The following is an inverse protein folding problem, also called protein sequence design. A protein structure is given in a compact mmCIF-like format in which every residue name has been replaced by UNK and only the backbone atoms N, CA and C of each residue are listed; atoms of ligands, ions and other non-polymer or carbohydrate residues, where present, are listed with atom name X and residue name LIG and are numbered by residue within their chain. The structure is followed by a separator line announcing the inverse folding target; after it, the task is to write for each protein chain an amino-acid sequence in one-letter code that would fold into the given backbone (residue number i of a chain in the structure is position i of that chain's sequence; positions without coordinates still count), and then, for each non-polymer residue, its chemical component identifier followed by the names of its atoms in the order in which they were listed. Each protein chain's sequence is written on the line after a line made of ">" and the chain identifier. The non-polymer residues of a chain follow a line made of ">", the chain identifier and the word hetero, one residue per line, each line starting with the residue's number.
data_IF_049658496661
#
_entry.id   IF_049658496661
#
_cell.length_a   1.000
_cell.length_b   1.000
_cell.length_c   1.000
_cell.angle_alpha   90.00
_cell.angle_beta   90.00
_cell.angle_gamma   90.00
#
_symmetry.space_group_name_H-M   'P 1'
#
loop_
_entity.id
_entity.type
_entity.pdbx_description
1 polymer ?
#
# COMPACT_ATOMS: atom_id res chain seq x y z
N UNK A 1 -13.85 0.30 6.43
CA UNK A 1 -12.79 0.57 5.55
C UNK A 1 -11.99 -0.93 6.13
N UNK A 2 -11.26 -0.89 4.90
CA UNK A 2 -10.28 -1.61 5.03
C UNK A 2 -9.05 -1.78 5.60
N UNK A 3 -9.03 -2.77 5.95
CA UNK A 3 -7.08 -3.02 6.60
C UNK A 3 -6.40 -3.78 5.63
N UNK A 4 -4.97 -3.60 5.82
CA UNK A 4 -3.85 -4.10 5.23
C UNK A 4 -3.05 -4.44 6.06
N UNK A 5 -2.76 -5.92 5.98
CA UNK A 5 -1.12 -6.43 6.69
C UNK A 5 -0.18 -6.61 5.54
N UNK A 6 0.87 -5.49 6.05
CA UNK A 6 1.92 -6.27 4.99
C UNK A 6 3.01 -7.19 6.03
N UNK A 7 3.41 -8.63 5.78
CA UNK A 7 4.03 -9.47 6.36
C UNK A 7 5.43 -10.25 6.05
N UNK A 8 6.21 -10.59 6.59
CA UNK A 8 7.76 -11.23 5.99
C UNK A 8 7.02 -12.70 6.64
N UNK A 9 7.01 -13.38 5.56
CA UNK A 9 6.71 -15.14 5.27
C UNK A 9 7.10 -15.45 4.37
N UNK A 10 7.30 -16.99 4.28
CA UNK A 10 7.68 -17.82 3.46
C UNK A 10 6.48 -18.38 2.83
N UNK A 11 6.61 -19.00 1.51
CA UNK A 11 5.40 -19.30 0.84
C UNK A 11 4.46 -20.19 1.33
N UNK A 12 4.63 -21.20 2.32
CA UNK A 12 4.22 -22.04 3.15
C UNK A 12 3.01 -21.70 3.70
N UNK A 13 3.90 -20.88 5.03
CA UNK A 13 3.14 -19.56 5.92
C UNK A 13 1.90 -18.81 5.33
N UNK A 14 2.02 -18.12 4.24
CA UNK A 14 1.76 -17.37 3.15
C UNK A 14 0.00 -18.28 2.64
N UNK A 15 0.52 -19.73 2.23
CA UNK A 15 -0.38 -20.72 1.46
C UNK A 15 -1.47 -20.94 2.85
N UNK A 16 -0.64 -21.14 4.03
CA UNK A 16 -1.76 -22.33 4.96
C UNK A 16 -2.88 -21.20 5.62
N UNK A 17 -2.41 -19.62 5.80
CA UNK A 17 -3.68 -18.97 6.38
C UNK A 17 -4.35 -18.38 5.04
N UNK A 18 -4.16 -18.72 3.58
CA UNK A 18 -4.90 -18.59 2.59
C UNK A 18 -6.04 -19.56 3.14
N UNK A 19 -5.25 -20.98 3.48
CA UNK A 19 -6.59 -21.88 3.48
C UNK A 19 -7.28 -21.75 5.16
N UNK A 20 -6.93 -21.32 5.95
CA UNK A 20 -6.99 -20.89 7.22
C UNK A 20 -8.32 -20.11 7.03
N UNK A 21 -8.22 -18.54 6.24
CA UNK A 21 -8.87 -17.78 5.81
C UNK A 21 -10.14 -18.53 4.99
N UNK A 22 -9.84 -19.19 3.99
CA UNK A 22 -11.04 -19.90 3.02
C UNK A 22 -11.93 -20.62 3.64
N UNK A 23 -11.52 -21.65 5.36
CA UNK A 23 -12.40 -22.30 5.57
C UNK A 23 -12.91 -20.85 6.55
N UNK A 24 -12.61 -20.26 7.62
CA UNK A 24 -13.43 -19.28 8.35
C UNK A 24 -14.27 -18.47 7.34
N UNK A 25 -14.68 -18.04 6.37
CA UNK A 25 -15.35 -17.44 4.98
C UNK A 25 -16.39 -18.59 4.69
N UNK A 26 -16.16 -19.77 4.82
CA UNK A 26 -17.21 -20.51 4.27
C UNK A 26 -18.05 -21.43 5.67
N UNK A 27 -17.30 -21.17 6.36
CA UNK A 27 -18.43 -20.92 8.16
C UNK A 27 -19.16 -20.11 8.45
N UNK A 28 -18.81 -18.98 7.35
CA UNK A 28 -19.11 -17.10 7.80
C UNK A 28 -18.60 -16.26 9.13
N UNK A 29 -17.35 -17.02 9.15
CA UNK A 29 -16.48 -16.49 10.10
C UNK A 29 -16.01 -14.71 9.52
N UNK A 30 -15.48 -13.89 10.74
CA UNK A 30 -15.09 -13.07 10.07
C UNK A 30 -13.41 -12.78 9.55
N UNK A 31 -12.92 -12.72 8.26
CA UNK A 31 -11.99 -12.36 8.16
C UNK A 31 -11.04 -10.73 9.10
N UNK A 32 -9.92 -11.34 9.44
CA UNK A 32 -9.70 -9.61 10.35
C UNK A 32 -9.12 -8.89 9.37
N UNK A 33 -8.20 -9.17 8.34
CA UNK A 33 -8.21 -8.46 7.02
C UNK A 33 -8.77 -8.84 5.77
N UNK A 34 -8.61 -7.34 5.21
CA UNK A 34 -9.71 -7.52 3.87
C UNK A 34 -8.23 -7.74 2.73
N UNK A 35 -6.98 -7.42 3.03
CA UNK A 35 -6.27 -8.03 1.83
C UNK A 35 -4.60 -8.38 3.09
N UNK A 36 -3.60 -9.17 2.57
CA UNK A 36 -2.48 -9.38 2.92
C UNK A 36 -1.12 -9.18 1.79
N UNK A 37 -0.69 -8.63 2.07
CA UNK A 37 0.68 -8.59 1.36
C UNK A 37 2.02 -9.71 1.93
N UNK A 38 2.71 -10.31 1.44
CA UNK A 38 3.52 -10.96 2.10
C UNK A 38 4.87 -10.95 1.07
N UNK A 39 6.37 -10.72 1.84
CA UNK A 39 7.06 -10.23 1.14
C UNK A 39 8.02 -11.83 2.21
N UNK A 40 8.77 -12.06 1.05
CA UNK A 40 9.37 -13.54 1.84
C UNK A 40 10.72 -13.94 2.91
N UNK A 41 11.41 -12.25 2.85
CA UNK A 41 12.08 -11.83 3.52
C UNK A 41 12.26 -10.42 4.31
N UNK A 42 12.96 -10.22 5.17
CA UNK A 42 12.83 -8.71 5.44
C UNK A 42 14.07 -7.75 4.44
N UNK A 43 14.58 -7.95 4.13
CA UNK A 43 15.82 -8.13 2.91
C UNK A 43 14.56 -6.98 1.94
N UNK A 44 13.93 -7.75 1.52
CA UNK A 44 13.21 -7.60 0.47
C UNK A 44 12.13 -6.20 0.47
N UNK A 45 11.65 -6.65 2.11
CA UNK A 45 10.38 -5.76 2.86
C UNK A 45 11.41 -4.35 3.35
N UNK A 46 12.30 -4.46 3.47
CA UNK A 46 12.98 -3.08 3.41
C UNK A 46 13.69 -2.54 2.37
N UNK A 47 13.75 -2.82 0.95
CA UNK A 47 13.72 -2.23 0.06
C UNK A 47 13.06 -1.52 -0.95
N UNK A 48 11.36 -2.19 -0.20
CA UNK A 48 10.82 -1.38 -1.08
C UNK A 48 10.14 -1.02 0.09
N UNK A 49 9.64 -0.54 1.45
CA UNK A 49 9.38 0.36 2.01
C UNK A 49 10.41 0.96 2.82
N UNK A 50 11.16 1.56 2.12
CA UNK A 50 12.12 2.52 2.41
C UNK A 50 11.56 3.91 3.55
N UNK A 51 12.50 4.57 3.95
CA UNK A 51 11.63 5.81 4.93
C UNK A 51 10.91 6.46 4.24
N UNK A 52 11.61 7.13 2.82
CA UNK A 52 10.90 7.80 1.80
C UNK A 52 9.26 7.56 1.05
N UNK A 53 9.80 6.12 1.08
CA UNK A 53 8.83 5.51 0.50
C UNK A 53 7.13 5.49 1.74
N UNK A 54 7.49 5.20 2.97
CA UNK A 54 6.71 5.21 4.34
C UNK A 54 6.14 6.55 4.44
N UNK A 55 7.16 7.47 5.00
CA UNK A 55 6.53 9.29 4.66
C UNK A 55 5.41 9.31 4.07
N UNK A 56 5.73 8.92 1.81
CA UNK A 56 4.91 8.90 0.83
C UNK A 56 3.67 8.36 1.58
N UNK A 57 3.57 7.01 1.88
CA UNK A 57 2.38 6.62 2.35
C UNK A 57 1.57 7.18 3.60
N UNK A 58 2.38 7.69 4.39
CA UNK A 58 1.71 8.37 5.23
C UNK A 58 1.02 9.43 5.31
N UNK A 59 1.90 10.79 4.37
CA UNK A 59 1.06 11.83 3.52
C UNK A 59 -0.03 11.56 2.76
N UNK A 60 -0.05 10.07 2.03
CA UNK A 60 -1.28 9.72 1.11
C UNK A 60 -2.49 9.41 1.78
N UNK A 61 -1.98 8.97 3.24
CA UNK A 61 -3.34 8.30 3.87
C UNK A 61 -3.93 9.84 4.44
N UNK A 62 -3.10 10.88 4.88
CA UNK A 62 -3.51 12.00 5.52
C UNK A 62 -4.38 12.70 4.47
N UNK A 63 -4.18 13.41 3.11
CA UNK A 63 -4.65 13.71 2.35
C UNK A 63 -4.10 13.14 0.79
N UNK A 64 -5.06 12.43 0.39
CA UNK A 64 -4.47 11.87 -1.10
C UNK A 64 -4.72 13.44 -1.96
N UNK A 65 -4.01 13.10 -3.09
CA UNK A 65 -3.55 14.18 -4.06
C UNK A 65 -2.50 13.75 -5.27
N UNK A 66 -2.75 14.45 -5.91
CA UNK A 66 -2.28 14.78 -7.27
C UNK A 66 -0.59 14.55 -7.07
N UNK A 67 0.31 13.80 -8.21
CA UNK A 67 1.78 13.61 -7.89
C UNK A 67 1.98 14.76 -7.49
N UNK A 68 1.86 15.75 -8.24
CA UNK A 68 2.47 17.28 -8.35
C UNK A 68 2.24 17.90 -7.20
N UNK A 69 1.44 17.33 -6.18
CA UNK A 69 0.54 18.18 -4.84
C UNK A 69 1.38 17.44 -3.75
N UNK A 70 1.61 16.00 -4.39
CA UNK A 70 2.77 15.23 -3.52
C UNK A 70 4.05 15.50 -3.12
N UNK A 71 4.32 15.72 -4.66
CA UNK A 71 5.95 15.99 -4.54
C UNK A 71 5.95 17.40 -3.65
N UNK A 72 5.48 18.42 -4.17
CA UNK A 72 5.26 19.84 -3.35
C UNK A 72 5.60 19.65 -1.68
N UNK A 73 4.39 19.10 -1.21
CA UNK A 73 4.04 18.79 0.39
C UNK A 73 5.78 18.26 0.54
N UNK A 74 6.51 16.86 -0.02
CA UNK A 74 7.20 16.45 0.77
C UNK A 74 8.21 17.08 0.63
N UNK A 75 8.64 18.21 -0.55
CA UNK A 75 9.28 19.09 -0.75
C UNK A 75 10.75 17.79 -1.54
N UNK A 76 9.95 17.09 -2.42
CA UNK A 76 10.73 16.34 -3.30
C UNK A 76 10.26 16.44 -4.85
N UNK A 77 11.38 16.00 -5.50
CA UNK A 77 11.76 15.77 -7.02
C UNK A 77 10.14 14.82 -7.78
N UNK A 78 9.31 15.58 -8.68
CA UNK A 78 8.03 14.94 -8.76
C UNK A 78 8.39 13.71 -9.60
N UNK A 79 9.55 13.61 -9.92
CA UNK A 79 10.27 12.51 -11.08
C UNK A 79 10.24 11.19 -10.09
N UNK A 80 11.04 11.71 -9.12
CA UNK A 80 11.35 10.90 -7.62
C UNK A 80 9.98 10.54 -6.80
N UNK A 81 9.19 10.85 -6.61
CA UNK A 81 7.51 10.63 -6.42
C UNK A 81 7.08 9.81 -7.05
N UNK A 82 6.96 9.77 -8.54
CA UNK A 82 6.21 8.96 -9.50
C UNK A 82 6.98 7.85 -9.49
N UNK A 83 7.96 7.81 -9.53
CA UNK A 83 8.70 6.21 -9.31
C UNK A 83 8.23 5.45 -8.12
N UNK A 84 8.19 6.25 -7.03
CA UNK A 84 7.94 5.56 -5.39
C UNK A 84 6.48 5.00 -5.98
N UNK A 85 5.61 5.74 -6.56
CA UNK A 85 4.08 6.02 -6.49
C UNK A 85 4.31 5.12 -7.34
N UNK A 86 4.53 4.37 -8.43
CA UNK A 86 4.34 3.41 -9.09
C UNK A 86 4.89 2.16 -8.24
N UNK A 87 5.74 1.84 -7.78
CA UNK A 87 5.91 1.32 -7.20
C UNK A 87 5.18 0.42 -6.10
N UNK A 88 4.74 1.28 -5.38
CA UNK A 88 3.74 1.18 -4.36
C UNK A 88 2.50 1.19 -4.84
N UNK A 89 2.40 1.19 -6.30
CA UNK A 89 1.26 1.09 -6.18
C UNK A 89 1.01 -0.79 -7.17
N UNK A 90 2.24 -0.69 -7.76
CA UNK A 90 2.57 -2.45 -8.28
C UNK A 90 2.76 -2.92 -6.75
N UNK A 91 2.89 -2.94 -5.66
CA UNK A 91 3.03 -3.77 -4.38
C UNK A 91 1.68 -3.69 -4.10
N UNK A 92 0.43 -2.82 -3.94
CA UNK A 92 -0.60 -2.70 -3.83
C UNK A 92 -0.83 -1.83 -2.38
N UNK A 93 -0.14 -0.98 -1.71
CA UNK A 93 -0.12 0.10 -0.70
C UNK A 93 -0.96 1.21 -0.98
N UNK A 94 -0.83 1.50 -2.18
CA UNK A 94 -1.54 2.73 -2.19
C UNK A 94 -2.36 2.51 -3.97
N UNK A 95 -2.98 3.55 -4.14
CA UNK A 95 -4.02 3.29 -5.29
C UNK A 95 -3.93 4.32 -6.22
N UNK A 96 -3.77 4.81 -7.41
CA UNK A 96 -3.79 5.49 -8.52
C UNK A 96 -4.77 5.72 -9.33
N UNK A 97 -6.00 6.53 -9.33
CA UNK A 97 -6.81 6.80 -10.50
C UNK A 97 -6.65 8.33 -11.41
N UNK A 98 -7.30 8.55 -12.16
CA UNK A 98 -7.41 9.66 -12.87
C UNK A 98 -8.55 10.40 -12.57
N UNK A 99 -8.11 11.58 -12.18
CA UNK A 99 -9.06 12.49 -12.09
C UNK A 99 -9.15 13.99 -12.33
N UNK A 100 -10.48 14.18 -13.01
CA UNK A 100 -10.41 15.71 -13.62
C UNK A 100 -10.97 16.47 -12.43
N UNK A 101 -9.83 17.60 -12.95
CA UNK A 101 -9.52 19.06 -12.05
C UNK A 101 -9.63 20.12 -12.58
N UNK A 102 -10.78 20.66 -12.16
CA UNK A 102 -11.26 22.19 -12.61
C UNK A 102 -9.62 23.34 -12.89
N UNK A 103 -9.40 23.11 -14.59
CA UNK A 103 -8.42 24.18 -15.22
C UNK A 103 -7.26 23.35 -15.04
N UNK A 104 -7.18 21.86 -15.14
CA UNK A 104 -6.14 21.52 -15.27
C UNK A 104 -6.29 19.90 -15.84
N UNK A 105 -7.38 19.93 -16.30
CA UNK A 105 -7.67 18.16 -17.43
C UNK A 105 -7.55 17.64 -16.18
N UNK A 106 -7.76 15.71 -16.66
CA UNK A 106 -7.30 15.04 -15.59
C UNK A 106 -5.88 14.64 -15.49
N UNK A 107 -5.71 14.45 -14.40
CA UNK A 107 -4.42 14.11 -13.52
C UNK A 107 -4.38 13.00 -12.65
N UNK A 108 -3.40 12.41 -12.61
CA UNK A 108 -3.23 11.10 -11.79
C UNK A 108 -3.46 11.44 -10.03
N UNK A 109 -4.36 10.76 -9.38
CA UNK A 109 -5.10 11.07 -8.02
C UNK A 109 -4.45 9.90 -7.07
N UNK A 110 -3.52 10.21 -5.92
CA UNK A 110 -2.85 8.96 -5.63
C UNK A 110 -3.67 8.88 -3.69
N UNK A 111 -4.42 7.88 -3.60
CA UNK A 111 -5.29 7.52 -2.66
C UNK A 111 -4.43 6.29 -2.15
N UNK A 112 -4.65 6.12 -0.85
CA UNK A 112 -4.80 5.02 0.41
C UNK A 112 -5.44 4.03 -0.43
N UNK A 113 -5.10 2.66 -0.16
CA UNK A 113 -6.14 1.26 -0.60
C UNK A 113 -6.61 1.16 0.78
N UNK A 114 -6.36 1.42 1.84
CA UNK A 114 -7.05 0.60 3.30
C UNK A 114 -7.10 2.48 3.86
N UNK A 115 -7.98 2.10 5.26
CA UNK A 115 -7.68 2.38 5.95
C UNK A 115 -6.83 2.65 6.97
N UNK A 116 -6.07 1.28 7.65
CA UNK A 116 -5.20 1.34 7.94
C UNK A 116 -3.87 0.39 7.12
N UNK A 117 -2.43 0.38 7.79
CA UNK A 117 -1.89 -0.51 6.99
C UNK A 117 -1.02 -1.22 8.42
N UNK A 118 -0.92 -2.27 8.29
CA UNK A 118 -0.28 -3.11 9.41
C UNK A 118 0.72 -3.70 9.32
N UNK A 119 2.21 -3.49 9.70
CA UNK A 119 3.17 -4.20 9.31
C UNK A 119 3.87 -4.96 10.29
N UNK A 120 3.64 -6.24 10.35
CA UNK A 120 4.36 -7.71 11.01
C UNK A 120 5.70 -8.44 10.52
N UNK A 121 6.30 -8.69 11.45
CA UNK A 121 7.54 -9.18 11.10
C UNK A 121 7.60 -9.93 12.51
N UNK A 122 7.81 -11.45 12.02
CA UNK A 122 8.77 -12.36 13.16
C UNK A 122 10.10 -12.73 12.95
N UNK A 123 11.01 -12.14 13.76
CA UNK A 123 12.23 -12.52 13.60
C UNK A 123 12.47 -13.66 14.21
#
# INVERSE_FOLDING_TARGET
>A
MRRTEIRVEGPEAFFERGRKYARMADRGERIPYSRIIAFEDMETLLSVLTERRVTLIKQVKQKPGSITVLASRLGRDRSAVTRDVQLLERVGVIQVTLKTLPGHGKQKWVSPVARSIQLTAEL
#
